data_IF_255063232079
#
_entry.id   IF_255063232079
#
_cell.length_a   1.000
_cell.length_b   1.000
_cell.length_c   1.000
_cell.angle_alpha   90.00
_cell.angle_beta   90.00
_cell.angle_gamma   90.00
#
_symmetry.space_group_name_H-M   'P 1'
#
loop_
_entity.id
_entity.type
_entity.pdbx_description
1 polymer ?
#
# COMPACT_ATOMS: atom_id res chain seq x y z
N UNK A 1 25.37 62.95 16.66
CA UNK A 1 25.86 63.97 18.16
C UNK A 1 24.57 63.85 19.22
N UNK A 2 23.76 62.97 19.90
CA UNK A 2 22.94 63.57 20.51
C UNK A 2 23.47 62.42 21.58
N UNK A 3 23.77 63.25 23.13
CA UNK A 3 24.14 62.90 24.10
C UNK A 3 22.81 62.34 24.68
N UNK A 4 22.75 60.92 25.11
CA UNK A 4 21.93 60.25 26.08
C UNK A 4 22.65 60.18 27.40
N UNK A 5 22.25 61.09 28.09
CA UNK A 5 22.12 61.33 29.54
C UNK A 5 21.76 60.08 30.81
N UNK A 6 22.33 58.99 30.56
CA UNK A 6 21.90 57.84 31.45
C UNK A 6 21.55 58.85 32.95
N UNK A 7 20.53 58.97 33.47
CA UNK A 7 20.54 59.05 34.94
C UNK A 7 20.50 57.70 35.62
N UNK A 8 21.73 57.25 36.30
CA UNK A 8 21.60 56.59 37.56
C UNK A 8 20.49 56.61 38.27
N UNK A 9 19.40 55.47 38.05
CA UNK A 9 18.44 55.55 39.12
C UNK A 9 19.70 54.60 40.52
N UNK A 10 20.06 55.36 41.58
CA UNK A 10 20.97 55.28 42.45
C UNK A 10 19.14 54.61 43.32
N UNK A 11 19.43 53.04 43.17
CA UNK A 11 18.53 52.50 43.99
C UNK A 11 19.17 52.30 45.78
N UNK A 12 18.10 53.41 45.95
CA UNK A 12 18.10 53.60 47.49
C UNK A 12 18.88 52.99 48.17
N UNK A 13 20.01 53.45 49.34
CA UNK A 13 20.20 52.17 50.27
C UNK A 13 19.12 51.25 50.80
N UNK A 14 18.99 50.28 50.67
CA UNK A 14 18.52 49.07 50.75
C UNK A 14 19.25 48.98 52.38
N UNK A 15 18.72 49.71 53.30
CA UNK A 15 19.76 49.55 54.88
C UNK A 15 19.18 47.76 55.19
N UNK A 16 19.97 47.01 54.34
CA UNK A 16 19.99 45.11 55.15
C UNK A 16 21.02 45.22 56.65
N UNK A 17 19.60 45.41 57.47
CA UNK A 17 20.39 45.32 58.53
C UNK A 17 21.53 44.17 58.90
N UNK A 18 22.53 43.99 58.77
CA UNK A 18 23.23 42.74 59.00
C UNK A 18 23.25 42.52 60.42
N UNK A 19 22.08 42.31 60.81
CA UNK A 19 21.96 41.62 62.26
C UNK A 19 21.81 39.87 62.01
N UNK A 20 22.37 39.84 61.04
CA UNK A 20 22.30 37.89 61.39
C UNK A 20 23.80 37.36 61.83
N UNK A 21 24.84 38.55 62.12
CA UNK A 21 25.61 38.03 62.42
C UNK A 21 26.05 36.72 63.76
N UNK A 22 25.52 36.46 64.06
CA UNK A 22 25.46 35.40 64.81
C UNK A 22 24.54 34.05 64.50
N UNK A 23 24.53 33.47 62.98
CA UNK A 23 24.10 32.01 62.15
C UNK A 23 24.97 31.25 62.55
N UNK A 24 25.10 30.60 63.35
CA UNK A 24 26.05 29.26 63.83
C UNK A 24 26.40 28.99 62.56
N UNK A 25 27.59 29.10 61.40
CA UNK A 25 27.85 28.42 60.75
C UNK A 25 27.57 26.80 60.41
N UNK A 26 26.99 26.13 61.63
CA UNK A 26 26.79 24.93 61.69
C UNK A 26 25.07 24.51 60.76
N UNK A 27 24.44 25.92 60.99
CA UNK A 27 23.26 25.45 60.48
C UNK A 27 23.03 25.08 58.53
N UNK A 28 23.87 25.73 57.82
CA UNK A 28 23.82 25.25 56.57
C UNK A 28 24.52 23.92 56.02
N UNK A 29 25.23 23.58 56.99
CA UNK A 29 26.06 22.20 57.10
C UNK A 29 24.90 21.11 57.53
N UNK A 30 24.18 21.06 58.36
CA UNK A 30 23.30 20.48 59.42
C UNK A 30 21.89 20.16 58.10
N UNK A 31 21.49 21.89 57.38
CA UNK A 31 20.36 21.33 56.56
C UNK A 31 20.90 20.59 55.13
N UNK A 32 21.77 20.72 54.61
CA UNK A 32 22.22 20.11 53.89
C UNK A 32 22.59 18.59 53.59
N UNK A 33 23.35 18.23 55.07
CA UNK A 33 23.30 16.82 55.41
C UNK A 33 21.80 15.74 55.52
N UNK A 34 21.04 16.56 56.04
CA UNK A 34 19.64 16.10 56.39
C UNK A 34 18.40 15.75 55.28
N UNK A 35 18.96 16.58 54.00
CA UNK A 35 18.47 16.50 52.90
C UNK A 35 19.45 15.61 51.99
N UNK A 36 20.32 15.47 51.68
CA UNK A 36 20.71 14.16 51.49
C UNK A 36 20.35 13.17 51.63
N UNK A 37 20.64 12.60 53.50
CA UNK A 37 20.32 11.39 54.10
C UNK A 37 18.65 11.17 53.38
N UNK A 38 18.16 12.28 53.85
CA UNK A 38 16.68 12.04 52.85
C UNK A 38 16.05 11.16 51.50
N UNK A 39 17.32 11.89 50.67
CA UNK A 39 17.05 11.59 49.09
C UNK A 39 17.42 10.14 49.64
N UNK A 40 18.34 9.76 49.91
CA UNK A 40 18.93 8.44 50.07
C UNK A 40 17.79 7.47 50.75
N UNK A 41 17.61 7.93 51.52
CA UNK A 41 16.46 6.99 52.44
C UNK A 41 14.93 6.89 51.78
N UNK A 42 14.43 7.62 50.79
CA UNK A 42 13.84 7.67 49.74
C UNK A 42 14.24 6.89 48.86
N UNK A 43 15.47 7.18 47.83
CA UNK A 43 16.00 5.76 47.04
C UNK A 43 15.85 4.58 47.58
N UNK A 44 15.95 4.71 48.77
CA UNK A 44 16.06 2.68 49.45
C UNK A 44 14.60 2.54 49.37
N UNK A 45 13.46 3.21 49.81
CA UNK A 45 12.21 2.50 49.91
C UNK A 45 11.56 2.70 48.48
N UNK A 46 11.90 3.49 47.49
CA UNK A 46 11.09 4.06 46.03
C UNK A 46 11.86 3.17 44.71
N UNK A 47 11.68 2.01 44.58
CA UNK A 47 12.62 1.15 44.07
C UNK A 47 12.44 1.78 42.31
N UNK A 48 11.48 2.30 41.64
CA UNK A 48 10.79 2.57 40.92
C UNK A 48 10.54 4.25 41.14
N UNK A 49 11.16 5.68 40.91
CA UNK A 49 10.49 6.76 40.91
C UNK A 49 10.26 6.54 39.31
N UNK A 50 8.40 8.02 39.31
CA UNK A 50 8.17 8.52 37.99
C UNK A 50 9.34 9.15 37.49
N UNK A 51 8.96 9.76 36.48
CA UNK A 51 9.97 10.80 35.48
C UNK A 51 9.52 12.02 36.78
N UNK A 52 8.99 12.35 37.03
CA UNK A 52 8.07 13.39 38.25
C UNK A 52 9.33 13.51 39.30
N UNK A 53 9.39 12.69 39.97
CA UNK A 53 10.16 12.23 41.04
C UNK A 53 11.62 12.40 40.92
N UNK A 54 11.77 11.97 39.77
CA UNK A 54 13.52 12.05 39.02
C UNK A 54 13.86 13.25 39.04
N UNK A 55 13.00 14.17 38.52
CA UNK A 55 13.40 15.96 38.50
C UNK A 55 13.16 16.23 40.14
N UNK A 56 12.03 16.05 41.01
CA UNK A 56 12.21 16.17 42.48
C UNK A 56 13.50 15.93 43.02
N UNK A 57 13.84 14.62 42.52
CA UNK A 57 15.34 14.16 43.63
C UNK A 57 16.18 14.92 42.72
N UNK A 58 16.41 15.06 41.63
CA UNK A 58 17.36 15.86 41.01
C UNK A 58 18.02 17.36 42.06
N UNK A 59 16.39 17.99 41.74
CA UNK A 59 16.47 19.42 42.62
C UNK A 59 17.05 19.21 43.42
N UNK A 60 16.66 18.88 44.59
CA UNK A 60 16.44 18.36 45.86
C UNK A 60 18.02 18.01 46.48
N UNK A 61 18.94 17.09 45.70
CA UNK A 61 20.00 16.67 45.88
C UNK A 61 21.29 17.83 45.53
N UNK A 62 20.86 18.58 44.38
CA UNK A 62 21.52 19.86 44.09
C UNK A 62 21.44 20.57 45.07
N UNK A 63 20.34 20.77 45.78
CA UNK A 63 20.05 22.03 46.94
C UNK A 63 21.08 21.41 47.94
N UNK A 64 21.00 19.86 48.46
CA UNK A 64 21.58 19.64 49.36
C UNK A 64 23.31 20.00 49.66
N UNK A 65 23.61 19.86 48.35
CA UNK A 65 25.26 19.48 48.06
C UNK A 65 25.38 21.13 47.96
N UNK A 66 24.25 22.15 47.35
CA UNK A 66 25.25 23.43 47.66
C UNK A 66 24.80 23.79 48.63
N UNK A 67 23.78 23.08 49.60
CA UNK A 67 23.86 24.07 51.23
C UNK A 67 25.32 23.15 51.87
N UNK A 68 25.48 22.36 51.66
CA UNK A 68 26.83 21.35 52.41
C UNK A 68 28.18 21.92 51.56
N UNK A 69 28.16 22.48 50.03
CA UNK A 69 29.11 23.11 49.52
C UNK A 69 29.41 24.49 50.10
N UNK A 70 28.60 25.13 50.65
CA UNK A 70 28.69 26.79 51.00
C UNK A 70 29.22 26.83 52.49
N UNK A 71 29.36 25.76 52.88
CA UNK A 71 29.78 25.43 54.40
C UNK A 71 31.20 25.32 54.28
N UNK A 72 31.90 24.69 53.42
CA UNK A 72 33.12 24.30 52.98
C UNK A 72 33.72 25.77 53.76
N UNK A 73 33.93 26.40 52.73
CA UNK A 73 35.13 27.73 53.10
C UNK A 73 34.61 28.17 54.79
N UNK A 74 33.83 27.69 55.70
CA UNK A 74 33.72 28.44 56.76
C UNK A 74 34.27 27.42 57.90
N UNK A 75 34.30 26.10 57.14
CA UNK A 75 34.80 25.18 57.95
C UNK A 75 36.47 24.69 58.14
N UNK A 76 37.01 25.59 56.97
CA UNK A 76 38.60 25.80 56.88
C UNK A 76 39.27 27.29 57.82
N UNK A 77 37.96 27.63 58.41
CA UNK A 77 38.82 28.93 58.79
C UNK A 77 39.25 30.20 57.54
N UNK A 78 38.94 29.65 56.68
CA UNK A 78 39.05 31.30 55.31
C UNK A 78 38.12 32.05 55.95
N UNK A 79 38.74 33.10 55.65
CA UNK A 79 38.11 34.56 56.09
C UNK A 79 37.57 34.94 54.76
N UNK A 80 37.01 34.52 54.19
CA UNK A 80 35.97 33.98 53.30
C UNK A 80 34.72 35.43 53.23
N UNK A 81 34.46 36.23 52.41
CA UNK A 81 33.06 37.60 52.17
C UNK A 81 32.23 36.16 51.76
N UNK A 82 30.92 37.14 52.76
CA UNK A 82 29.88 36.34 52.76
C UNK A 82 29.56 36.08 51.04
N UNK A 83 30.02 36.80 49.73
CA UNK A 83 29.89 36.59 48.69
C UNK A 83 30.69 35.51 48.02
N UNK A 84 31.61 35.33 48.21
CA UNK A 84 31.92 33.64 48.01
C UNK A 84 31.69 32.66 48.65
N UNK A 85 30.85 32.66 49.80
CA UNK A 85 30.36 31.51 50.33
C UNK A 85 29.20 31.14 49.22
N UNK A 86 28.70 32.01 49.01
CA UNK A 86 27.41 32.37 47.92
C UNK A 86 27.80 31.80 46.73
N UNK A 87 28.82 32.36 45.91
CA UNK A 87 29.25 32.13 44.90
C UNK A 87 30.37 30.41 45.12
N UNK A 88 30.78 30.06 45.99
CA UNK A 88 30.76 28.41 46.19
C UNK A 88 29.41 28.07 46.13
N UNK A 89 29.14 27.85 46.83
CA UNK A 89 27.25 26.96 47.19
C UNK A 89 26.73 27.21 45.57
N UNK A 90 26.89 28.39 44.69
CA UNK A 90 25.74 28.37 43.62
C UNK A 90 26.42 27.35 42.46
N UNK A 91 27.84 27.71 42.68
CA UNK A 91 29.00 26.55 41.89
C UNK A 91 28.49 25.22 41.77
N UNK A 92 28.39 24.72 43.52
CA UNK A 92 28.24 23.36 43.65
C UNK A 92 27.14 22.80 43.56
N UNK A 93 26.22 23.82 43.12
CA UNK A 93 24.58 23.37 42.99
C UNK A 93 24.36 23.11 41.19
N UNK A 94 25.11 24.33 40.48
CA UNK A 94 25.22 23.94 39.02
C UNK A 94 26.10 23.23 38.77
N UNK A 95 27.36 22.58 39.15
CA UNK A 95 27.88 21.39 38.60
C UNK A 95 26.80 19.97 38.79
N UNK A 96 26.29 19.95 40.27
CA UNK A 96 25.76 18.93 40.53
C UNK A 96 24.19 18.38 39.66
N UNK A 97 23.88 19.70 39.77
CA UNK A 97 22.57 19.83 38.38
C UNK A 97 22.48 19.23 37.18
N UNK A 98 23.63 20.59 36.97
CA UNK A 98 24.08 19.60 35.15
C UNK A 98 24.82 18.40 35.15
N UNK A 99 25.65 18.26 35.91
CA UNK A 99 26.83 17.26 36.11
C UNK A 99 26.29 15.97 35.91
N UNK A 100 24.89 15.97 36.50
CA UNK A 100 23.94 14.65 36.10
C UNK A 100 23.88 13.99 34.98
N UNK A 101 24.57 13.08 34.76
CA UNK A 101 24.06 12.27 33.51
C UNK A 101 23.05 11.37 33.50
N UNK A 102 22.40 12.03 32.38
CA UNK A 102 20.85 10.97 32.23
C UNK A 102 21.07 9.55 32.01
N UNK A 103 22.30 9.25 31.61
CA UNK A 103 23.19 8.10 31.22
C UNK A 103 23.75 7.09 32.18
N UNK A 104 23.97 7.11 33.42
CA UNK A 104 24.80 6.22 34.34
C UNK A 104 23.63 5.94 35.89
N UNK A 105 23.17 4.81 35.14
CA UNK A 105 22.82 3.68 36.67
C UNK A 105 21.37 3.64 37.06
N UNK A 106 20.17 3.69 36.32
CA UNK A 106 19.71 2.48 36.90
C UNK A 106 18.80 2.28 35.06
N UNK A 107 19.34 1.21 34.71
CA UNK A 107 19.05 0.06 34.08
C UNK A 107 18.93 -0.96 34.93
N UNK A 108 17.55 -1.14 35.87
CA UNK A 108 17.35 -2.05 36.78
C UNK A 108 15.61 -1.76 36.76
N UNK A 109 15.38 -3.29 36.32
CA UNK A 109 13.99 -3.97 36.47
C UNK A 109 12.57 -2.52 36.38
N UNK A 110 12.57 -1.16 36.00
CA UNK A 110 11.20 -0.90 36.46
C UNK A 110 10.63 0.02 34.79
N UNK A 111 11.88 -0.60 33.79
CA UNK A 111 11.21 -0.78 32.10
C UNK A 111 10.59 -2.22 32.08
N UNK A 112 9.47 -2.48 32.84
CA UNK A 112 8.71 -3.82 32.47
C UNK A 112 8.81 -3.91 30.54
N UNK A 113 9.40 -3.66 29.74
CA UNK A 113 9.91 -4.30 28.75
C UNK A 113 9.70 -5.55 28.45
N UNK A 114 8.33 -5.57 27.72
CA UNK A 114 7.82 -7.03 27.31
C UNK A 114 8.48 -7.39 25.91
N UNK A 115 8.59 -8.17 26.05
CA UNK A 115 8.93 -8.79 24.84
C UNK A 115 7.95 -9.97 23.98
N UNK A 116 7.01 -9.30 23.25
CA UNK A 116 6.11 -10.07 22.29
C UNK A 116 6.66 -11.11 21.51
N UNK A 117 7.00 -12.58 22.57
CA UNK A 117 7.92 -13.38 21.45
C UNK A 117 6.55 -14.04 20.61
N UNK A 118 6.55 -14.37 19.10
CA UNK A 118 5.79 -15.52 18.89
C UNK A 118 6.84 -16.26 17.54
N UNK A 119 5.91 -17.66 17.07
CA UNK A 119 6.45 -18.15 16.01
C UNK A 119 5.95 -17.97 14.95
N UNK A 120 6.08 -17.76 13.56
CA UNK A 120 5.63 -17.58 12.15
C UNK A 120 5.32 -18.85 11.90
N UNK A 121 4.42 -19.59 10.97
CA UNK A 121 4.44 -20.73 10.48
C UNK A 121 3.57 -20.76 9.17
N UNK A 122 3.93 -21.60 8.34
CA UNK A 122 3.24 -21.78 7.13
C UNK A 122 2.92 -23.02 6.74
N UNK A 123 2.38 -23.91 6.09
CA UNK A 123 1.90 -24.98 6.41
C UNK A 123 2.62 -25.77 7.41
N UNK A 124 2.37 -25.55 8.38
CA UNK A 124 3.07 -26.97 9.65
C UNK A 124 4.69 -26.42 10.14
N UNK A 125 5.10 -25.56 8.93
CA UNK A 125 6.64 -25.25 9.43
C UNK A 125 6.74 -23.80 9.59
N UNK A 126 7.90 -23.47 10.45
CA UNK A 126 8.29 -22.21 10.58
C UNK A 126 9.07 -21.60 9.55
N UNK A 127 8.33 -20.23 9.47
CA UNK A 127 8.88 -19.96 8.26
C UNK A 127 9.90 -18.02 8.29
N UNK A 128 11.08 -18.87 7.90
CA UNK A 128 12.35 -17.78 8.41
C UNK A 128 11.93 -16.46 7.49
N UNK A 129 12.60 -15.55 7.57
CA UNK A 129 12.57 -13.93 6.82
C UNK A 129 11.25 -13.47 6.24
N UNK A 130 10.30 -13.57 7.67
CA UNK A 130 8.86 -12.75 7.66
C UNK A 130 9.19 -11.51 8.51
N UNK A 131 9.05 -10.72 7.57
CA UNK A 131 8.85 -9.06 8.40
C UNK A 131 7.82 -8.64 9.17
N UNK A 132 7.90 -8.79 10.43
CA UNK A 132 6.84 -8.48 11.22
C UNK A 132 7.53 -7.00 11.47
N UNK A 133 5.85 -5.67 11.64
CA UNK A 133 6.08 -4.62 11.97
C UNK A 133 4.75 -4.41 12.95
N UNK A 134 4.99 -3.47 13.47
CA UNK A 134 4.08 -2.83 14.60
C UNK A 134 3.83 -1.45 14.08
N UNK A 135 3.39 -0.25 13.39
CA UNK A 135 3.15 1.21 13.32
C UNK A 135 2.97 1.42 15.07
N UNK A 136 2.15 0.83 15.99
CA UNK A 136 2.17 1.99 16.95
C UNK A 136 3.63 1.61 17.92
N UNK A 137 3.72 0.56 18.14
CA UNK A 137 5.00 0.28 18.84
C UNK A 137 6.22 1.04 18.05
N UNK A 138 6.42 1.40 16.78
CA UNK A 138 7.60 1.76 15.79
C UNK A 138 8.84 0.76 15.83
N UNK A 139 8.30 -0.20 15.90
CA UNK A 139 9.19 -1.84 16.03
C UNK A 139 8.65 -2.44 14.83
N UNK A 140 9.85 -3.28 14.25
CA UNK A 140 10.23 -4.40 13.61
C UNK A 140 11.19 -5.39 13.90
N UNK A 141 10.67 -6.30 13.20
CA UNK A 141 11.68 -7.39 13.59
C UNK A 141 11.42 -8.90 12.32
N UNK A 142 12.43 -9.53 12.29
CA UNK A 142 12.44 -10.34 10.84
C UNK A 142 12.56 -11.82 11.94
N UNK A 143 11.61 -12.80 11.28
CA UNK A 143 11.88 -14.33 11.96
C UNK A 143 13.31 -15.17 11.65
N UNK A 144 13.48 -15.63 12.53
CA UNK A 144 14.50 -16.14 12.40
C UNK A 144 14.36 -17.62 11.73
N UNK A 145 15.55 -18.42 11.35
CA UNK A 145 15.13 -19.45 10.83
C UNK A 145 14.61 -20.64 11.54
N UNK A 146 14.18 -20.80 12.82
CA UNK A 146 12.84 -21.30 13.33
C UNK A 146 11.44 -20.73 13.58
N UNK A 147 11.31 -19.85 12.33
CA UNK A 147 10.40 -19.18 12.36
C UNK A 147 10.07 -17.92 13.63
N UNK A 148 10.50 -17.76 14.49
CA UNK A 148 10.75 -16.95 15.58
C UNK A 148 10.64 -15.98 15.41
N UNK A 149 10.43 -14.93 16.12
CA UNK A 149 10.19 -13.34 15.96
C UNK A 149 9.94 -12.73 17.92
N UNK A 150 10.79 -11.27 17.80
CA UNK A 150 10.45 -10.71 19.36
C UNK A 150 10.17 -9.31 19.34
N UNK A 151 9.05 -8.45 19.45
CA UNK A 151 8.90 -7.40 19.37
C UNK A 151 8.61 -6.74 20.86
N UNK A 152 9.56 -5.74 21.22
CA UNK A 152 9.55 -5.19 22.58
C UNK A 152 7.99 -4.27 22.72
N UNK A 153 7.71 -4.20 23.44
CA UNK A 153 6.53 -3.76 23.79
C UNK A 153 6.22 -3.35 25.10
N UNK A 154 5.71 -2.37 25.42
CA UNK A 154 5.19 -1.46 26.60
C UNK A 154 4.02 -2.09 27.36
N UNK A 155 4.00 -2.60 28.71
CA UNK A 155 2.47 -3.30 28.93
C UNK A 155 1.60 -2.06 29.32
N UNK A 156 1.83 -1.41 28.90
CA UNK A 156 0.77 0.17 29.46
C UNK A 156 0.71 0.55 28.18
N UNK A 157 0.68 0.01 26.77
CA UNK A 157 0.34 0.38 25.74
C UNK A 157 -1.19 -0.24 25.51
N UNK A 158 -2.22 0.53 25.16
CA UNK A 158 -3.43 0.12 24.49
C UNK A 158 -3.52 -1.17 23.86
N UNK A 159 -4.43 -2.00 23.82
CA UNK A 159 -5.15 -3.33 22.85
C UNK A 159 -6.21 -2.22 22.34
N UNK A 160 -6.73 -3.22 20.73
CA UNK A 160 -5.97 -3.83 20.03
C UNK A 160 -4.10 -3.30 19.64
N UNK A 161 -3.90 -4.45 19.71
CA UNK A 161 -2.44 -4.67 18.53
C UNK A 161 -2.37 -4.72 17.31
N UNK A 162 -2.44 -4.01 16.20
CA UNK A 162 -2.19 -4.25 15.30
C UNK A 162 -0.41 -4.91 14.47
N UNK A 163 -0.04 -6.12 14.16
CA UNK A 163 1.13 -6.57 13.45
C UNK A 163 0.48 -7.03 12.02
N UNK A 164 1.82 -5.96 11.28
CA UNK A 164 1.98 -6.50 9.85
C UNK A 164 3.31 -7.39 9.80
N UNK A 165 2.73 -8.48 8.63
CA UNK A 165 3.52 -9.74 8.66
C UNK A 165 3.55 -9.83 6.72
N UNK A 166 5.09 -9.09 6.33
CA UNK A 166 5.18 -8.90 5.13
C UNK A 166 6.36 -10.27 4.63
N UNK A 167 6.30 -11.10 4.05
CA UNK A 167 6.97 -12.07 3.57
C UNK A 167 6.47 -12.56 2.19
N UNK A 168 7.12 -12.28 1.24
CA UNK A 168 7.54 -12.76 -0.35
C UNK A 168 5.97 -11.56 -0.96
N UNK A 169 5.27 -12.40 -1.53
CA UNK A 169 3.86 -11.62 -1.96
C UNK A 169 2.76 -11.47 -0.91
N UNK A 170 3.12 -12.03 0.41
CA UNK A 170 2.24 -12.35 1.63
C UNK A 170 2.25 -10.82 1.99
N UNK A 171 1.15 -10.17 2.54
CA UNK A 171 1.36 -9.42 3.51
C UNK A 171 -0.06 -8.95 3.89
N UNK A 172 0.23 -9.20 5.28
CA UNK A 172 -1.32 -9.61 6.27
C UNK A 172 -1.20 -8.93 7.82
N UNK A 173 -1.94 -8.47 7.85
CA UNK A 173 -2.17 -7.76 9.28
C UNK A 173 -3.07 -8.24 10.06
N UNK A 174 -2.51 -8.69 11.34
CA UNK A 174 -3.07 -9.70 12.10
C UNK A 174 -3.67 -8.36 13.73
N UNK A 175 -5.04 -8.28 14.13
CA UNK A 175 -4.97 -7.26 15.37
C UNK A 175 -5.14 -8.11 16.84
N UNK A 176 -4.84 -8.46 17.54
CA UNK A 176 -4.40 -8.89 18.99
C UNK A 176 -5.72 -8.12 19.69
N UNK A 177 -6.65 -8.41 20.08
CA UNK A 177 -7.04 -8.34 21.35
C UNK A 177 -6.28 -8.33 23.04
N UNK A 178 -5.72 -9.88 23.06
CA UNK A 178 -4.67 -9.74 24.32
C UNK A 178 -3.49 -10.71 23.47
N UNK A 179 -2.66 -10.67 24.63
CA UNK A 179 -1.17 -11.90 24.42
C UNK A 179 -1.42 -12.57 25.57
N UNK A 180 -0.91 -13.87 25.01
CA UNK A 180 -0.65 -14.61 26.29
C UNK A 180 0.29 -14.32 27.02
N UNK A 181 0.18 -14.63 28.54
CA UNK A 181 1.23 -14.38 29.12
C UNK A 181 2.46 -15.79 28.97
N UNK A 182 3.44 -15.38 29.05
CA UNK A 182 4.63 -16.05 29.25
C UNK A 182 4.39 -17.84 27.90
N UNK A 183 3.80 -17.57 27.15
CA UNK A 183 3.96 -18.25 25.74
C UNK A 183 4.22 -17.59 24.53
N UNK A 184 4.59 -17.98 23.74
CA UNK A 184 5.17 -17.89 22.12
C UNK A 184 3.40 -17.51 21.16
N UNK A 185 3.29 -16.55 21.05
CA UNK A 185 2.14 -16.25 19.65
C UNK A 185 2.73 -16.97 18.55
N UNK A 186 1.83 -17.97 18.35
CA UNK A 186 1.64 -18.88 17.47
C UNK A 186 0.81 -18.15 15.94
N UNK A 187 1.27 -18.15 14.82
CA UNK A 187 0.87 -17.37 13.75
C UNK A 187 0.50 -18.41 12.37
N UNK A 188 -0.15 -18.87 12.68
CA UNK A 188 -0.37 -19.30 11.07
C UNK A 188 -0.59 -18.60 9.66
N UNK A 189 0.24 -18.47 9.19
CA UNK A 189 0.61 -17.29 8.19
C UNK A 189 -1.16 -18.11 7.12
N UNK A 190 -1.16 -19.28 6.38
CA UNK A 190 -2.23 -19.62 5.90
C UNK A 190 -3.75 -19.50 6.36
N UNK A 191 -3.78 -18.85 7.65
CA UNK A 191 -4.68 -19.14 7.88
C UNK A 191 -5.55 -17.96 7.92
N UNK A 192 -4.33 -16.85 7.70
CA UNK A 192 -4.68 -15.38 7.76
C UNK A 192 -4.69 -15.47 6.18
N UNK A 193 -4.63 -15.59 5.12
CA UNK A 193 -4.86 -15.58 3.59
C UNK A 193 -6.60 -15.71 3.73
N UNK A 194 -7.40 -14.72 3.27
CA UNK A 194 -8.93 -14.32 3.62
C UNK A 194 -8.83 -15.66 2.19
N UNK A 195 -9.83 -16.29 1.72
CA UNK A 195 -10.71 -17.26 1.43
C UNK A 195 -11.26 -16.01 0.06
N UNK A 196 -10.83 -16.53 -1.54
CA UNK A 196 -11.02 -15.50 -2.25
C UNK A 196 -12.98 -15.60 -2.35
N UNK A 197 -13.65 -14.96 -1.68
CA UNK A 197 -14.75 -14.92 -1.82
C UNK A 197 -15.49 -14.34 -3.46
N UNK A 198 -16.84 -15.38 -3.86
CA UNK A 198 -17.62 -14.84 -4.84
C UNK A 198 -17.45 -13.56 -4.90
N UNK A 199 -17.96 -12.69 -4.20
CA UNK A 199 -18.45 -11.41 -3.96
C UNK A 199 -16.72 -10.65 -4.96
N UNK A 200 -15.72 -10.80 -4.16
CA UNK A 200 -14.41 -10.07 -4.57
C UNK A 200 -13.86 -11.01 -6.29
N UNK A 201 -14.73 -11.94 -6.53
CA UNK A 201 -13.94 -12.42 -8.01
C UNK A 201 -15.30 -11.93 -8.94
N UNK A 202 -16.75 -11.71 -8.79
CA UNK A 202 -17.40 -10.78 -9.42
C UNK A 202 -16.95 -9.01 -9.46
N UNK A 203 -17.15 -8.72 -8.52
CA UNK A 203 -16.48 -7.07 -8.28
C UNK A 203 -14.92 -6.97 -9.60
N UNK A 204 -14.08 -7.69 -9.61
CA UNK A 204 -12.64 -7.93 -10.65
C UNK A 204 -13.11 -8.11 -11.39
N UNK A 205 -13.96 -9.02 -11.73
CA UNK A 205 -14.44 -9.37 -13.23
C UNK A 205 -14.90 -8.42 -14.21
N UNK A 206 -16.11 -7.90 -13.09
CA UNK A 206 -16.91 -6.88 -13.65
C UNK A 206 -15.92 -5.02 -14.03
N UNK A 207 -15.15 -5.05 -13.27
CA UNK A 207 -14.16 -3.82 -13.16
C UNK A 207 -13.06 -3.85 -14.61
N UNK A 208 -12.77 -5.61 -14.67
CA UNK A 208 -12.03 -5.87 -15.89
C UNK A 208 -12.96 -5.55 -17.07
N UNK A 209 -14.17 -6.03 -16.92
CA UNK A 209 -15.10 -6.17 -18.12
C UNK A 209 -15.41 -4.70 -18.73
N UNK A 210 -15.67 -4.00 -17.53
CA UNK A 210 -15.54 -2.47 -18.03
C UNK A 210 -14.40 -1.72 -18.50
N UNK A 211 -13.60 -1.53 -18.01
CA UNK A 211 -11.95 -1.60 -18.84
C UNK A 211 -11.99 -1.78 -19.83
N UNK A 212 -11.96 -2.95 -20.20
CA UNK A 212 -12.29 -3.43 -21.80
C UNK A 212 -12.83 -3.10 -22.48
N UNK A 213 -14.30 -2.55 -22.21
CA UNK A 213 -15.43 -2.09 -22.86
C UNK A 213 -15.01 -0.64 -23.14
N UNK A 214 -14.72 0.27 -22.14
CA UNK A 214 -14.16 1.38 -22.67
C UNK A 214 -12.67 1.58 -23.24
N UNK A 215 -11.83 0.76 -23.51
CA UNK A 215 -10.81 0.83 -23.89
C UNK A 215 -11.60 0.52 -25.94
N UNK A 216 -12.08 -0.45 -25.82
CA UNK A 216 -12.49 -0.60 -26.63
C UNK A 216 -13.36 0.29 -27.65
N UNK A 217 -13.79 0.71 -26.63
CA UNK A 217 -15.26 2.06 -27.42
C UNK A 217 -13.92 3.26 -28.03
N UNK A 218 -13.11 3.71 -26.67
CA UNK A 218 -11.91 4.48 -27.05
C UNK A 218 -11.21 4.47 -28.37
N UNK A 219 -11.07 3.25 -28.83
CA UNK A 219 -10.32 2.68 -30.09
C UNK A 219 -11.25 3.12 -31.59
N UNK A 220 -12.34 2.31 -30.33
CA UNK A 220 -13.47 2.82 -32.20
C UNK A 220 -13.68 3.96 -32.42
N UNK A 221 -14.27 4.62 -31.01
CA UNK A 221 -14.37 6.51 -31.74
C UNK A 221 -13.14 6.94 -32.24
N UNK A 222 -11.81 6.94 -31.42
CA UNK A 222 -10.63 7.47 -32.37
C UNK A 222 -10.54 6.98 -34.09
N UNK A 223 -10.83 5.58 -34.24
CA UNK A 223 -10.93 5.24 -35.79
C UNK A 223 -11.80 5.60 -36.24
N UNK A 224 -13.09 5.25 -36.04
CA UNK A 224 -14.22 6.54 -36.54
C UNK A 224 -14.07 7.85 -36.58
N UNK A 225 -13.63 8.56 -35.85
CA UNK A 225 -13.23 10.13 -35.90
C UNK A 225 -12.54 10.26 -37.38
N UNK A 226 -11.61 9.63 -36.96
CA UNK A 226 -9.95 9.17 -37.72
C UNK A 226 -10.12 9.18 -39.85
N UNK A 227 -11.52 8.03 -39.30
CA UNK A 227 -11.60 7.84 -41.17
C UNK A 227 -13.35 8.48 -41.36
N UNK A 228 -13.51 9.99 -40.77
CA UNK A 228 -15.22 10.36 -41.21
C UNK A 228 -16.08 9.33 -40.93
N UNK A 229 -16.26 7.83 -40.21
CA UNK A 229 -16.45 7.40 -40.15
C UNK A 229 -18.31 7.42 -39.95
N UNK A 230 -19.23 6.85 -40.37
CA UNK A 230 -20.94 7.51 -40.16
C UNK A 230 -21.38 6.41 -39.99
N UNK A 231 -22.53 6.24 -38.93
CA UNK A 231 -23.73 5.30 -38.54
C UNK A 231 -24.39 5.01 -39.24
N UNK A 232 -24.67 3.57 -39.65
CA UNK A 232 -25.34 3.03 -40.54
C UNK A 232 -26.19 1.59 -39.77
N UNK A 233 -26.73 0.71 -40.86
CA UNK A 233 -26.80 -0.53 -40.38
C UNK A 233 -27.10 -1.75 -41.45
N UNK A 234 -27.32 -2.55 -40.66
CA UNK A 234 -27.17 -3.76 -41.59
C UNK A 234 -27.60 -3.99 -42.84
N UNK A 235 -28.45 -3.64 -42.97
CA UNK A 235 -28.95 -3.50 -44.38
C UNK A 235 -28.27 -2.79 -45.59
N UNK A 236 -28.27 -1.73 -45.13
CA UNK A 236 -27.09 -0.79 -45.53
C UNK A 236 -25.50 -1.87 -46.01
N UNK A 237 -24.89 -2.01 -44.62
CA UNK A 237 -24.04 -2.59 -44.81
C UNK A 237 -23.73 -3.75 -46.18
N UNK A 238 -24.91 -4.74 -45.50
CA UNK A 238 -25.12 -6.08 -46.60
C UNK A 238 -25.25 -5.60 -47.78
N UNK A 239 -25.86 -4.70 -48.37
CA UNK A 239 -26.27 -4.03 -49.55
C UNK A 239 -24.39 -3.36 -50.12
N UNK A 240 -24.01 -2.70 -48.81
CA UNK A 240 -22.50 -2.42 -49.46
C UNK A 240 -21.85 -3.81 -50.52
N UNK A 241 -21.46 -4.71 -49.05
CA UNK A 241 -20.78 -5.70 -49.16
C UNK A 241 -21.17 -6.54 -50.15
N UNK A 242 -22.14 -6.94 -50.44
CA UNK A 242 -22.54 -7.21 -51.49
C UNK A 242 -22.11 -7.24 -53.43
N UNK A 243 -21.24 -6.47 -53.56
CA UNK A 243 -20.42 -6.23 -54.41
C UNK A 243 -19.60 -6.39 -53.91
N UNK A 244 -18.52 -6.23 -53.12
CA UNK A 244 -17.49 -7.12 -53.37
C UNK A 244 -17.42 -8.62 -52.83
N UNK A 245 -18.92 -9.15 -52.67
CA UNK A 245 -18.96 -10.84 -52.77
C UNK A 245 -19.42 -11.55 -53.81
N UNK A 246 -19.60 -10.75 -54.75
CA UNK A 246 -19.74 -11.00 -56.11
C UNK A 246 -18.62 -11.10 -57.11
N UNK A 247 -17.34 -10.64 -56.75
CA UNK A 247 -16.65 -10.72 -57.12
C UNK A 247 -15.68 -12.29 -57.53
N UNK A 248 -16.03 -12.89 -58.77
CA UNK A 248 -15.33 -13.92 -59.07
C UNK A 248 -13.91 -14.02 -59.26
N UNK A 249 -12.70 -14.07 -57.90
CA UNK A 249 -11.17 -13.75 -57.43
C UNK A 249 -11.31 -15.06 -56.59
N UNK A 250 -9.96 -14.68 -56.63
CA UNK A 250 -8.93 -15.25 -55.54
C UNK A 250 -9.30 -14.35 -54.33
N UNK A 251 -9.09 -15.29 -52.98
CA UNK A 251 -10.26 -15.25 -51.57
C UNK A 251 -9.12 -15.60 -50.90
N UNK A 252 -8.84 -13.96 -49.99
CA UNK A 252 -7.61 -14.69 -48.57
C UNK A 252 -8.48 -13.76 -47.38
N UNK A 253 -8.73 -14.94 -46.54
CA UNK A 253 -9.60 -14.49 -44.90
C UNK A 253 -8.25 -14.60 -44.26
N UNK A 254 -8.61 -13.26 -43.64
CA UNK A 254 -7.55 -13.51 -42.05
C UNK A 254 -8.22 -12.40 -40.87
N UNK A 255 -8.02 -13.36 -40.36
CA UNK A 255 -9.16 -13.02 -39.07
C UNK A 255 -8.03 -13.03 -37.73
N UNK A 256 -8.58 -12.12 -36.49
CA UNK A 256 -8.20 -11.82 -35.28
C UNK A 256 -9.06 -11.93 -34.25
N UNK A 257 -8.85 -12.59 -33.33
CA UNK A 257 -9.40 -12.23 -31.85
C UNK A 257 -8.71 -11.40 -30.85
N UNK A 258 -8.75 -10.99 -30.05
CA UNK A 258 -8.48 -10.43 -28.83
C UNK A 258 -9.16 -10.13 -27.41
N UNK A 259 -8.65 -10.37 -26.67
CA UNK A 259 -9.35 -10.42 -25.62
C UNK A 259 -8.68 -9.38 -24.62
N UNK A 260 -7.97 -8.89 -24.74
CA UNK A 260 -6.93 -7.94 -24.61
C UNK A 260 -5.48 -8.22 -23.64
N UNK A 261 -6.09 -9.97 -23.60
CA UNK A 261 -4.55 -10.56 -22.60
C UNK A 261 -3.78 -11.25 -23.74
N UNK A 262 -4.89 -11.87 -24.82
CA UNK A 262 -4.30 -12.95 -26.22
C UNK A 262 -4.76 -12.45 -27.41
N UNK A 263 -3.73 -12.60 -28.06
CA UNK A 263 -4.47 -12.38 -29.51
C UNK A 263 -3.96 -13.97 -30.85
N UNK A 264 -5.38 -14.29 -31.08
CA UNK A 264 -5.53 -15.57 -31.87
C UNK A 264 -5.82 -14.62 -33.53
N UNK A 265 -5.00 -15.25 -34.28
CA UNK A 265 -4.49 -14.52 -35.51
C UNK A 265 -5.10 -15.87 -36.49
N UNK A 266 -5.41 -16.95 -36.55
CA UNK A 266 -5.93 -17.96 -37.15
C UNK A 266 -7.23 -18.87 -37.23
N UNK A 267 -8.16 -18.53 -38.25
CA UNK A 267 -9.47 -19.43 -38.00
C UNK A 267 -9.73 -20.47 -37.27
N UNK A 268 -8.44 -21.76 -37.40
CA UNK A 268 -8.73 -23.13 -36.40
C UNK A 268 -8.39 -22.31 -35.07
N UNK A 269 -7.79 -21.64 -34.51
CA UNK A 269 -7.52 -20.73 -33.20
C UNK A 269 -8.86 -20.36 -32.84
N UNK A 270 -9.05 -19.11 -33.81
CA UNK A 270 -10.73 -18.77 -32.67
C UNK A 270 -12.18 -20.05 -32.94
N UNK A 271 -11.97 -20.78 -33.72
CA UNK A 271 -12.67 -21.84 -33.58
C UNK A 271 -12.82 -22.67 -32.61
N UNK A 272 -11.75 -22.80 -32.09
CA UNK A 272 -10.89 -24.05 -30.97
C UNK A 272 -10.99 -23.43 -30.21
N UNK A 273 -11.41 -21.80 -29.41
CA UNK A 273 -11.63 -20.96 -28.64
C UNK A 273 -13.34 -20.80 -28.40
N UNK A 274 -13.87 -21.41 -29.25
CA UNK A 274 -15.60 -21.84 -29.26
C UNK A 274 -16.38 -20.51 -29.69
N UNK A 275 -15.49 -18.94 -30.27
CA UNK A 275 -15.80 -18.36 -31.32
C UNK A 275 -16.47 -18.70 -32.33
N UNK A 276 -18.01 -18.27 -32.49
CA UNK A 276 -18.53 -18.47 -33.56
C UNK A 276 -18.11 -16.92 -34.36
N UNK A 277 -17.75 -17.97 -35.90
CA UNK A 277 -17.42 -16.70 -37.23
C UNK A 277 -18.27 -17.29 -38.43
N UNK A 278 -18.66 -18.17 -38.97
CA UNK A 278 -19.62 -18.82 -39.64
C UNK A 278 -20.88 -18.54 -40.04
N UNK A 279 -21.48 -17.80 -40.88
CA UNK A 279 -20.35 -17.30 -42.26
C UNK A 279 -19.86 -15.69 -41.73
N UNK A 280 -18.74 -16.12 -42.88
CA UNK A 280 -17.90 -15.36 -41.83
C UNK A 280 -18.21 -13.36 -43.25
N UNK A 281 -19.36 -13.55 -43.43
CA UNK A 281 -19.85 -12.47 -44.08
C UNK A 281 -21.38 -11.36 -42.82
N UNK A 282 -21.18 -9.98 -43.31
CA UNK A 282 -21.99 -9.23 -42.56
C UNK A 282 -23.34 -9.89 -42.20
N UNK A 283 -24.25 -10.51 -43.47
CA UNK A 283 -25.19 -10.30 -43.32
C UNK A 283 -26.42 -11.07 -42.22
N UNK A 284 -25.38 -11.46 -41.28
CA UNK A 284 -26.20 -11.77 -39.68
C UNK A 284 -25.64 -10.80 -38.72
N UNK A 285 -24.61 -9.74 -38.77
CA UNK A 285 -24.25 -8.91 -37.54
C UNK A 285 -23.47 -9.99 -36.96
N UNK A 286 -22.51 -11.13 -37.58
CA UNK A 286 -21.98 -11.80 -36.92
C UNK A 286 -22.77 -12.44 -35.55
N UNK A 287 -23.99 -13.14 -35.89
CA UNK A 287 -24.73 -13.03 -34.41
C UNK A 287 -24.74 -12.47 -33.69
N UNK A 288 -24.10 -11.43 -33.30
CA UNK A 288 -24.58 -10.47 -32.64
C UNK A 288 -26.38 -10.31 -32.57
N UNK A 289 -26.66 -10.63 -31.38
CA UNK A 289 -28.05 -10.45 -31.11
C UNK A 289 -28.65 -8.78 -31.25
N UNK A 290 -27.80 -7.69 -30.46
CA UNK A 290 -28.48 -6.31 -30.47
C UNK A 290 -26.94 -5.97 -31.35
N UNK A 291 -27.13 -5.26 -32.17
CA UNK A 291 -25.44 -4.01 -32.65
C UNK A 291 -25.97 -2.95 -33.26
N UNK A 292 -25.05 -2.02 -33.01
CA UNK A 292 -24.81 -0.78 -33.46
C UNK A 292 -23.98 -0.56 -34.70
N UNK A 293 -24.47 -0.51 -35.64
CA UNK A 293 -23.52 -0.65 -37.19
C UNK A 293 -22.94 0.88 -37.70
N UNK A 294 -21.55 1.09 -37.75
CA UNK A 294 -21.18 1.85 -38.56
C UNK A 294 -20.36 1.72 -39.41
N UNK A 295 -20.20 2.09 -41.01
CA UNK A 295 -19.26 2.34 -41.71
C UNK A 295 -18.12 3.59 -41.49
N UNK A 296 -16.60 3.16 -41.75
CA UNK A 296 -15.28 4.01 -41.71
C UNK A 296 -14.96 4.70 -43.00
N UNK A 297 -15.27 3.31 -44.00
CA UNK A 297 -14.76 3.45 -45.44
C UNK A 297 -16.03 3.21 -45.84
N UNK A 298 -15.99 3.98 -47.33
CA UNK A 298 -16.53 2.94 -48.65
C UNK A 298 -16.08 4.14 -50.11
N UNK A 299 -14.86 3.23 -50.23
CA UNK A 299 -14.41 3.75 -51.71
C UNK A 299 -14.92 2.54 -52.44
N UNK A 300 -15.69 3.06 -53.61
CA UNK A 300 -15.80 2.53 -54.55
C UNK A 300 -15.77 3.09 -56.22
N UNK A 301 -15.27 2.66 -57.12
CA UNK A 301 -15.03 3.01 -57.94
C UNK A 301 -15.41 2.20 -59.10
N UNK A 302 -16.50 2.44 -59.09
CA UNK A 302 -16.80 2.00 -60.19
C UNK A 302 -17.37 2.04 -61.54
N UNK A 303 -17.32 3.51 -62.71
CA UNK A 303 -17.86 3.88 -63.51
C UNK A 303 -16.47 4.06 -64.51
N UNK A 304 -15.57 3.91 -64.31
CA UNK A 304 -14.43 3.49 -65.25
C UNK A 304 -13.61 2.20 -64.25
N UNK A 305 -13.20 1.31 -65.77
CA UNK A 305 -11.95 0.24 -65.24
C UNK A 305 -10.78 0.79 -65.02
N UNK A 306 -10.52 0.53 -63.81
CA UNK A 306 -10.50 -0.62 -63.22
C UNK A 306 -11.50 -0.43 -61.70
N UNK A 307 -12.31 -1.74 -61.35
CA UNK A 307 -12.68 -2.18 -59.80
C UNK A 307 -12.11 -1.37 -59.35
N UNK A 308 -12.24 -0.69 -58.28
CA UNK A 308 -11.51 -1.02 -57.01
C UNK A 308 -12.66 -1.02 -55.91
N UNK A 309 -12.29 -1.88 -55.06
CA UNK A 309 -13.45 -2.07 -53.70
C UNK A 309 -12.48 -1.48 -52.87
N UNK A 310 -12.91 -0.67 -51.29
CA UNK A 310 -12.39 -0.82 -50.11
C UNK A 310 -13.34 -0.10 -49.13
N UNK A 311 -14.04 -1.17 -48.61
CA UNK A 311 -15.16 -0.80 -47.83
C UNK A 311 -14.56 -1.44 -46.44
N UNK A 312 -14.57 -1.01 -44.85
CA UNK A 312 -14.61 -0.77 -43.96
C UNK A 312 -15.82 -0.64 -42.88
N UNK A 313 -16.09 -1.39 -41.94
CA UNK A 313 -17.19 -1.22 -41.31
C UNK A 313 -17.04 -2.10 -40.08
N UNK A 314 -18.00 -2.10 -38.80
CA UNK A 314 -17.75 -2.12 -37.85
C UNK A 314 -19.70 -2.38 -37.23
N UNK A 315 -19.51 -3.57 -36.15
CA UNK A 315 -20.82 -3.72 -35.49
C UNK A 315 -20.44 -4.12 -33.29
N UNK A 316 -20.85 -3.11 -33.32
CA UNK A 316 -20.76 -3.26 -31.92
C UNK A 316 -21.89 -3.73 -30.77
N UNK A 317 -21.72 -4.65 -30.42
CA UNK A 317 -22.68 -4.68 -29.65
C UNK A 317 -23.05 -4.12 -28.32
N UNK A 318 -25.19 -4.24 -28.02
CA UNK A 318 -24.82 -2.83 -27.46
C UNK A 318 -25.37 -3.88 -26.25
N UNK A 319 -25.43 -4.95 -26.26
CA UNK A 319 -25.99 -5.38 -24.95
C UNK A 319 -25.23 -5.75 -23.75
N UNK A 320 -25.37 -5.87 -22.59
CA UNK A 320 -24.05 -6.12 -21.64
C UNK A 320 -23.69 -7.52 -21.91
N UNK A 321 -22.50 -7.72 -20.87
CA UNK A 321 -22.07 -8.77 -21.10
C UNK A 321 -22.42 -9.20 -19.39
N UNK A 322 -22.83 -10.65 -19.77
CA UNK A 322 -23.12 -11.52 -19.06
C UNK A 322 -22.32 -12.16 -18.45
N UNK A 323 -21.89 -12.73 -16.83
CA UNK A 323 -21.07 -14.00 -17.01
C UNK A 323 -21.14 -14.93 -15.60
N UNK A 324 -20.70 -16.43 -15.94
CA UNK A 324 -21.49 -16.98 -14.35
C UNK A 324 -20.17 -17.72 -13.98
N UNK A 325 -19.62 -17.44 -12.65
CA UNK A 325 -18.32 -18.28 -11.96
C UNK A 325 -18.78 -20.18 -12.44
N UNK A 326 -18.16 -20.69 -13.19
CA UNK A 326 -18.25 -22.31 -12.95
C UNK A 326 -17.62 -22.82 -12.21
N UNK A 327 -16.36 -22.63 -12.02
CA UNK A 327 -15.83 -23.48 -11.07
C UNK A 327 -14.07 -22.44 -10.75
N UNK A 328 -13.85 -22.72 -9.58
CA UNK A 328 -13.13 -22.04 -8.76
C UNK A 328 -12.06 -23.18 -8.29
N UNK A 329 -10.66 -23.44 -8.59
CA UNK A 329 -9.73 -24.03 -8.08
C UNK A 329 -8.26 -23.34 -7.63
N UNK A 330 -8.33 -23.55 -6.25
CA UNK A 330 -7.15 -23.17 -5.62
C UNK A 330 -5.93 -24.13 -6.35
N UNK A 331 -5.24 -23.49 -7.06
CA UNK A 331 -3.91 -24.14 -7.34
C UNK A 331 -2.74 -24.04 -6.24
N UNK A 332 -2.46 -22.83 -5.60
CA UNK A 332 -1.36 -22.53 -4.41
C UNK A 332 -2.16 -21.86 -3.39
N UNK A 333 -1.92 -21.62 -1.78
CA UNK A 333 -1.97 -21.07 -1.08
C UNK A 333 -2.83 -19.12 -1.56
N UNK A 334 -1.83 -18.93 -2.55
CA UNK A 334 -1.77 -17.35 -2.86
C UNK A 334 -2.35 -17.52 -4.15
N UNK A 335 -3.16 -18.31 -5.23
CA UNK A 335 -2.79 -18.63 -6.61
C UNK A 335 -4.19 -19.51 -6.31
N UNK A 336 -5.49 -18.92 -7.43
CA UNK A 336 -6.69 -19.31 -7.65
C UNK A 336 -7.06 -19.04 -9.30
N UNK A 337 -7.41 -20.35 -9.62
CA UNK A 337 -7.75 -19.93 -10.94
C UNK A 337 -9.26 -20.35 -11.11
N UNK A 338 -10.29 -19.50 -11.71
CA UNK A 338 -11.71 -19.05 -11.94
C UNK A 338 -12.25 -19.31 -13.14
N UNK A 339 -12.90 -20.36 -13.44
CA UNK A 339 -13.47 -20.98 -14.89
C UNK A 339 -14.43 -20.09 -14.94
N UNK A 340 -14.27 -19.06 -16.13
CA UNK A 340 -16.14 -17.96 -16.08
C UNK A 340 -16.47 -18.64 -17.54
N UNK A 341 -18.23 -18.53 -17.32
CA UNK A 341 -18.19 -18.67 -18.79
C UNK A 341 -19.44 -16.96 -18.92
N UNK A 342 -19.09 -16.90 -20.33
CA UNK A 342 -19.94 -15.37 -20.92
C UNK A 342 -20.77 -15.52 -22.15
N UNK A 343 -21.93 -14.67 -21.21
CA UNK A 343 -22.82 -14.46 -22.29
C UNK A 343 -22.97 -13.29 -23.07
N UNK A 344 -23.33 -13.23 -24.15
CA UNK A 344 -22.66 -11.65 -25.39
C UNK A 344 -21.04 -11.51 -25.46
N UNK A 345 -20.52 -12.52 -25.14
CA UNK A 345 -18.92 -12.11 -25.00
C UNK A 345 -18.39 -11.49 -25.71
N UNK A 346 -18.74 -10.83 -27.58
CA UNK A 346 -18.23 -10.56 -28.54
C UNK A 346 -18.64 -9.00 -28.51
N UNK A 347 -17.66 -8.12 -28.35
CA UNK A 347 -18.21 -6.27 -28.13
C UNK A 347 -18.20 -5.66 -29.43
N UNK A 348 -17.21 -6.17 -29.78
CA UNK A 348 -17.01 -5.32 -31.38
C UNK A 348 -16.56 -6.42 -32.58
N UNK A 349 -17.34 -6.42 -33.74
CA UNK A 349 -16.54 -6.92 -34.91
C UNK A 349 -16.57 -6.19 -35.84
N UNK A 350 -15.17 -6.02 -36.26
CA UNK A 350 -14.44 -5.28 -37.77
C UNK A 350 -14.11 -5.81 -38.85
N UNK A 351 -14.78 -5.55 -39.92
CA UNK A 351 -14.27 -5.80 -40.84
C UNK A 351 -13.79 -5.06 -42.19
N UNK A 352 -12.75 -5.55 -42.77
CA UNK A 352 -12.21 -4.78 -44.01
C UNK A 352 -12.13 -5.52 -44.83
N UNK A 353 -12.71 -5.11 -46.15
CA UNK A 353 -12.59 -5.95 -47.49
C UNK A 353 -12.04 -4.76 -48.35
N UNK A 354 -10.97 -5.56 -49.25
CA UNK A 354 -10.17 -4.78 -50.07
C UNK A 354 -9.92 -5.49 -51.36
N UNK A 355 -10.43 -5.36 -52.42
CA UNK A 355 -10.29 -5.30 -53.81
C UNK A 355 -9.47 -4.15 -54.69
N UNK A 356 -8.62 -4.58 -55.46
CA UNK A 356 -8.05 -4.01 -56.86
C UNK A 356 -8.06 -4.89 -57.64
N UNK A 357 -8.42 -4.76 -58.68
CA UNK A 357 -8.26 -5.05 -60.38
C UNK A 357 -6.92 -5.05 -61.00
N UNK A 358 -6.21 -3.91 -60.55
CA UNK A 358 -4.84 -3.75 -61.79
C UNK A 358 -3.71 -3.87 -60.61
N UNK A 359 -4.19 -4.78 -58.94
CA UNK A 359 -3.33 -5.47 -58.81
C UNK A 359 -2.91 -6.97 -58.27
N UNK A 360 -3.12 -7.89 -57.42
CA UNK A 360 -3.23 -9.21 -57.79
C UNK A 360 -3.97 -9.84 -57.79
N UNK A 361 -5.37 -9.05 -58.33
CA UNK A 361 -6.70 -8.86 -57.90
C UNK A 361 -7.06 -9.90 -57.07
N UNK A 362 -6.31 -10.31 -55.86
CA UNK A 362 -6.90 -10.74 -54.43
C UNK A 362 -7.60 -9.97 -53.71
N UNK A 363 -9.28 -10.87 -53.71
CA UNK A 363 -9.72 -10.55 -52.56
C UNK A 363 -9.81 -11.08 -51.34
N UNK A 364 -9.43 -9.08 -50.69
CA UNK A 364 -8.86 -10.02 -49.26
C UNK A 364 -10.08 -9.17 -48.33
N UNK A 365 -10.43 -9.95 -47.32
CA UNK A 365 -11.06 -9.69 -45.93
C UNK A 365 -10.42 -9.79 -44.86
N UNK A 366 -10.20 -8.60 -44.02
CA UNK A 366 -9.66 -8.45 -42.76
C UNK A 366 -10.80 -8.48 -41.68
N UNK A 367 -10.36 -9.31 -40.79
CA UNK A 367 -11.92 -9.06 -39.99
C UNK A 367 -11.51 -9.66 -38.03
N UNK A 368 -11.87 -8.84 -37.53
CA UNK A 368 -11.14 -8.77 -36.24
C UNK A 368 -12.66 -8.58 -35.49
N UNK A 369 -12.37 -9.27 -34.53
CA UNK A 369 -13.28 -9.97 -32.96
C UNK A 369 -12.70 -9.46 -31.89
N UNK A 370 -13.55 -8.38 -30.95
CA UNK A 370 -12.53 -8.34 -29.70
C UNK A 370 -13.81 -8.57 -28.99
N UNK A 371 -13.51 -9.23 -28.03
CA UNK A 371 -14.56 -9.54 -26.48
C UNK A 371 -13.50 -10.59 -25.68
N UNK A 372 -14.81 -11.47 -25.40
CA UNK A 372 -14.30 -12.52 -24.30
C UNK A 372 -14.32 -14.05 -25.37
N UNK A 373 -13.84 -14.52 -24.63
CA UNK A 373 -13.76 -16.05 -25.15
C UNK A 373 -15.17 -16.62 -24.11
N UNK A 374 -15.72 -17.42 -25.00
CA UNK A 374 -17.24 -18.27 -24.17
C UNK A 374 -17.25 -18.75 -22.53
N UNK A 375 -16.00 -19.39 -22.71
CA UNK A 375 -15.16 -19.63 -21.75
C UNK A 375 -13.68 -19.38 -21.57
N UNK A 376 -13.63 -18.46 -20.18
CA UNK A 376 -11.92 -18.02 -20.17
C UNK A 376 -12.08 -18.61 -18.48
N UNK A 377 -10.55 -18.04 -18.50
CA UNK A 377 -9.76 -19.11 -16.83
C UNK A 377 -9.49 -18.23 -16.44
N UNK A 378 -9.34 -17.06 -15.38
CA UNK A 378 -8.70 -16.35 -14.56
C UNK A 378 -7.76 -16.38 -13.65
N UNK A 379 -6.60 -16.07 -13.46
CA UNK A 379 -5.89 -16.09 -12.52
C UNK A 379 -5.56 -14.88 -11.45
N UNK A 380 -6.73 -14.91 -10.30
CA UNK A 380 -6.47 -14.48 -9.04
C UNK A 380 -5.01 -14.77 -8.14
N UNK A 381 -4.47 -13.77 -7.56
CA UNK A 381 -3.07 -14.03 -7.02
C UNK A 381 -3.39 -12.99 -5.64
N UNK A 382 -3.19 -13.56 -4.81
CA UNK A 382 -3.60 -12.81 -2.95
C UNK A 382 -1.88 -11.93 -2.98
N UNK A 383 -1.98 -10.62 -3.31
CA UNK A 383 -0.50 -9.87 -3.09
C UNK A 383 -1.40 -8.98 -2.59
N UNK A 384 -0.03 -7.85 -1.29
CA UNK A 384 -0.43 -7.05 -1.06
C UNK A 384 -1.83 -6.72 -0.08
N UNK A 385 -1.79 -7.86 0.48
CA UNK A 385 -3.27 -7.85 1.52
C UNK A 385 -4.78 -7.86 0.83
N UNK A 386 -4.22 -8.53 -0.41
CA UNK A 386 -5.80 -8.69 -1.35
C UNK A 386 -5.44 -9.35 -2.22
N UNK A 387 -6.41 -10.16 -3.20
CA UNK A 387 -6.53 -10.60 -4.33
C UNK A 387 -7.00 -10.20 -5.30
N UNK A 388 -5.63 -10.48 -6.04
CA UNK A 388 -6.14 -9.38 -7.66
C UNK A 388 -6.22 -10.67 -8.71
N UNK A 389 -6.98 -10.10 -9.49
CA UNK A 389 -7.24 -10.57 -10.71
C UNK A 389 -5.63 -10.10 -12.02
N UNK A 390 -4.90 -11.12 -12.25
CA UNK A 390 -3.86 -11.13 -13.18
C UNK A 390 -3.95 -10.98 -14.51
N UNK A 391 -4.34 -12.36 -15.18
CA UNK A 391 -4.53 -12.73 -16.41
C UNK A 391 -5.35 -13.50 -16.56
N UNK A 392 -5.39 -14.08 -17.87
CA UNK A 392 -6.06 -15.13 -18.34
C UNK A 392 -5.25 -16.39 -19.10
N UNK A 393 -5.38 -17.39 -18.77
CA UNK A 393 -5.39 -18.85 -18.94
C UNK A 393 -5.09 -18.82 -20.39
N UNK A 394 -4.40 -19.17 -21.60
CA UNK A 394 -4.48 -19.55 -23.11
C UNK A 394 -4.43 -21.39 -22.59
N UNK A 395 -5.55 -21.68 -22.49
CA UNK A 395 -5.74 -23.13 -22.64
C UNK A 395 -6.20 -24.02 -23.75
N UNK A 396 -5.40 -23.38 -25.02
CA UNK A 396 -5.30 -23.79 -26.16
C UNK A 396 -3.88 -23.89 -27.17
N UNK A 397 -2.76 -24.21 -26.57
CA UNK A 397 -1.25 -24.48 -27.21
C UNK A 397 -1.06 -25.66 -27.29
#
# INVERSE_FOLDING_TARGET
MRNYKAKYLALGSVNIHYGLKHLRSSLPLWSGLVIILFIISISLFLPCPTASQYRLFRVCASIGLASFGSAIPGAFKLNASGIVKIVTGLAVFLVAYFSNPNTIIIRDNCDSTSTLRGLVMYNERPLPDVKISSALLNQSDLTNNSGEFDIQYDTHQALPLKLRFEFENIDTTITFDSFPTNQPLVIQLRDTLPVLDSKTINEQIRAYLDQFEQKITADHLQEFHEKNGTPSNLTEISNRYKAFDRISSRYRNRMVFTNGFNTLSTQRSIRAAGIQMDPMNPYHAYWLSNSAAFIYKDVRITKEIPLQIDFSFAFINTNEVDFSISRIEERTATECVVTTLFEENIRLVKTSVHFDEYGERLKLQETEFKGMRPVEEFVFRYERGRWKLKYTINTYN
#
